data_IF_804442505006
#
_entry.id   IF_804442505006
#
_cell.length_a   1.000
_cell.length_b   1.000
_cell.length_c   1.000
_cell.angle_alpha   90.00
_cell.angle_beta   90.00
_cell.angle_gamma   90.00
#
_symmetry.space_group_name_H-M   'P 1'
#
loop_
_entity.id
_entity.type
_entity.pdbx_description
1 polymer ?
#
# COMPACT_ATOMS: atom_id res chain seq x y z
N UNK A 1 16.72 3.98 -9.28
CA UNK A 1 15.46 4.31 -8.83
C UNK A 1 15.13 3.59 -7.41
N UNK A 2 14.49 4.18 -6.60
CA UNK A 2 14.48 3.69 -5.31
C UNK A 2 13.03 4.22 -4.61
N UNK A 3 12.66 3.23 -3.64
CA UNK A 3 11.01 4.35 -3.13
C UNK A 3 11.96 5.33 -1.78
N UNK A 4 11.36 6.61 -1.69
CA UNK A 4 10.89 7.52 -0.84
C UNK A 4 10.22 7.49 0.54
N UNK A 5 10.64 8.41 1.13
CA UNK A 5 9.93 8.81 1.91
C UNK A 5 9.17 9.78 1.65
N UNK A 6 8.16 11.03 2.58
CA UNK A 6 7.43 11.69 2.11
C UNK A 6 8.07 13.07 1.65
N UNK A 7 9.50 13.21 2.56
CA UNK A 7 10.36 14.18 1.98
C UNK A 7 11.44 14.28 0.81
N UNK A 8 11.19 13.13 -0.08
CA UNK A 8 12.05 13.18 -1.13
C UNK A 8 13.20 12.28 -0.56
N UNK A 9 13.44 11.57 0.62
CA UNK A 9 14.64 11.22 1.05
C UNK A 9 14.29 9.41 0.23
N UNK A 10 15.58 8.78 -0.09
CA UNK A 10 15.80 7.57 0.42
C UNK A 10 14.72 6.87 1.30
N UNK A 11 14.09 5.82 0.87
CA UNK A 11 13.45 5.06 2.21
C UNK A 11 13.67 3.95 1.96
N UNK A 12 13.53 2.41 2.76
CA UNK A 12 13.30 1.50 2.91
C UNK A 12 12.07 0.77 3.56
N UNK A 13 11.52 -0.32 2.69
CA UNK A 13 10.40 -0.86 3.74
C UNK A 13 10.38 -0.95 5.14
N UNK A 14 10.03 -0.50 5.89
CA UNK A 14 10.28 -0.54 7.63
C UNK A 14 9.62 -2.26 7.93
N UNK A 15 10.50 -2.79 8.57
CA UNK A 15 10.61 -4.15 9.44
C UNK A 15 10.58 -5.08 8.49
N UNK A 16 11.22 -5.39 7.26
CA UNK A 16 11.07 -6.09 6.00
C UNK A 16 12.17 -7.25 6.71
N UNK A 17 11.83 -8.76 6.48
CA UNK A 17 12.38 -9.24 6.73
C UNK A 17 12.25 -9.86 8.56
N UNK A 18 11.23 -8.92 9.23
CA UNK A 18 11.07 -8.81 10.54
C UNK A 18 9.66 -9.38 10.96
N UNK A 19 8.61 -9.24 10.23
CA UNK A 19 7.32 -9.32 9.98
C UNK A 19 6.67 -9.23 8.85
N UNK A 20 5.72 -10.11 8.70
CA UNK A 20 4.88 -9.76 7.38
C UNK A 20 4.31 -8.17 6.64
N UNK A 21 4.27 -8.28 5.58
CA UNK A 21 3.75 -6.81 5.32
C UNK A 21 2.68 -6.56 4.41
N UNK A 22 1.63 -5.46 5.25
CA UNK A 22 0.53 -5.27 4.59
C UNK A 22 0.68 -3.92 3.33
N UNK A 23 0.97 -4.39 2.21
CA UNK A 23 1.17 -2.82 1.47
C UNK A 23 -0.19 -2.20 0.46
N UNK A 24 -0.47 -1.40 0.90
CA UNK A 24 -1.38 -0.28 0.21
C UNK A 24 -0.86 0.67 -0.74
N UNK A 25 -0.85 0.09 -1.88
CA UNK A 25 -0.63 1.05 -3.00
C UNK A 25 -1.25 1.49 -4.00
N UNK A 26 -1.36 2.61 -4.02
CA UNK A 26 -2.86 3.24 -4.41
C UNK A 26 -1.67 4.45 -5.17
N UNK A 27 -2.93 5.04 -6.38
CA UNK A 27 -2.98 5.62 -7.70
C UNK A 27 -3.55 7.16 -7.05
N UNK A 28 -3.04 7.99 -6.35
CA UNK A 28 -3.10 9.60 -6.07
C UNK A 28 -4.74 9.97 -6.85
N UNK A 29 -4.37 10.08 -7.93
CA UNK A 29 -5.64 10.33 -8.50
C UNK A 29 -7.11 9.52 -8.68
N UNK A 30 -6.99 8.32 -7.99
CA UNK A 30 -7.93 7.65 -7.62
C UNK A 30 -7.87 7.29 -6.27
N UNK A 31 -8.15 8.29 -4.94
CA UNK A 31 -7.85 8.27 -3.85
C UNK A 31 -9.13 7.24 -3.14
N UNK A 32 -10.48 7.29 -3.65
CA UNK A 32 -11.52 6.80 -3.27
C UNK A 32 -11.94 5.37 -3.85
N UNK A 33 -10.85 4.84 -4.25
CA UNK A 33 -10.96 3.63 -4.62
C UNK A 33 -10.52 2.64 -3.68
N UNK A 34 -11.94 1.52 -3.32
CA UNK A 34 -11.30 0.64 -2.01
C UNK A 34 -11.92 1.54 -1.21
N UNK A 35 -12.10 3.03 -0.63
CA UNK A 35 -12.25 3.52 0.37
C UNK A 35 -12.74 2.97 1.94
N UNK A 36 -14.43 2.43 0.88
CA UNK A 36 -14.99 1.78 2.25
C UNK A 36 -14.40 0.53 2.97
N UNK A 37 -13.96 -0.55 2.44
CA UNK A 37 -13.23 -1.48 2.83
C UNK A 37 -11.63 -1.18 3.14
N UNK A 38 -11.10 -0.28 2.70
CA UNK A 38 -10.10 0.19 3.81
C UNK A 38 -10.41 0.47 5.43
N UNK A 39 -11.49 1.69 5.28
CA UNK A 39 -12.32 1.90 6.07
C UNK A 39 -12.76 0.94 7.27
N UNK A 40 -13.76 -0.49 6.80
CA UNK A 40 -13.59 -1.18 7.32
C UNK A 40 -12.40 -1.95 8.44
N UNK A 41 -11.68 -2.19 7.05
CA UNK A 41 -10.30 -2.86 8.04
C UNK A 41 -9.55 -2.24 9.22
N UNK A 42 -9.84 -0.38 8.62
CA UNK A 42 -8.40 -0.06 9.84
C UNK A 42 -9.82 0.12 10.94
N UNK A 43 -10.63 0.20 10.73
CA UNK A 43 -11.82 0.49 11.91
C UNK A 43 -12.14 -0.67 13.03
N UNK A 44 -12.26 -1.41 11.99
CA UNK A 44 -12.20 -3.10 12.94
C UNK A 44 -11.01 -4.23 13.02
N UNK A 45 -9.81 -3.11 12.68
CA UNK A 45 -8.59 -4.09 13.34
C UNK A 45 -8.69 -5.60 12.10
N UNK A 46 -9.32 -5.17 10.98
CA UNK A 46 -9.46 -6.81 10.31
C UNK A 46 -8.22 -7.51 10.06
N UNK A 47 -6.96 -6.62 9.84
CA UNK A 47 -5.88 -6.99 9.32
C UNK A 47 -5.12 -6.72 10.27
N UNK A 48 -5.15 -6.67 12.01
CA UNK A 48 -4.09 -6.22 12.62
C UNK A 48 -3.65 -7.69 12.76
N UNK A 49 -2.44 -7.72 13.92
CA UNK A 49 -1.87 -8.97 14.47
C UNK A 49 -0.30 -8.57 15.01
N UNK A 50 0.06 -9.31 15.58
CA UNK A 50 1.19 -9.28 16.29
C UNK A 50 2.53 -9.40 14.67
N UNK A 51 2.22 -10.27 13.86
CA UNK A 51 3.47 -10.49 12.86
C UNK A 51 3.02 -9.87 11.43
N UNK A 52 2.22 -8.85 11.72
CA UNK A 52 1.75 -8.32 10.30
C UNK A 52 1.48 -6.81 10.62
N UNK A 53 2.47 -5.97 9.54
CA UNK A 53 2.59 -4.43 9.44
C UNK A 53 2.10 -3.94 8.41
N UNK A 54 0.67 -2.90 8.49
CA UNK A 54 0.76 -2.21 7.46
C UNK A 54 1.17 -0.79 7.35
N UNK A 55 1.27 -0.63 5.90
CA UNK A 55 1.59 0.66 5.32
C UNK A 55 1.14 1.45 4.35
N UNK A 56 1.46 2.48 3.83
CA UNK A 56 0.70 3.11 2.55
C UNK A 56 1.83 3.06 1.88
N UNK A 57 2.09 2.84 0.43
CA UNK A 57 2.86 3.41 -0.87
C UNK A 57 1.91 4.07 -1.87
N UNK A 58 2.38 5.44 -2.05
CA UNK A 58 1.93 5.96 -3.46
C UNK A 58 2.59 6.28 -4.49
N UNK A 59 2.23 5.81 -5.78
CA UNK A 59 2.60 5.67 -7.03
C UNK A 59 2.39 7.02 -7.89
N UNK A 60 3.60 7.64 -7.66
CA UNK A 60 3.69 9.30 -8.17
C UNK A 60 3.97 9.00 -9.81
N UNK A 61 4.69 8.33 -10.16
CA UNK A 61 4.61 7.77 -11.82
C UNK A 61 3.66 7.60 -12.23
N UNK A 62 2.82 6.85 -12.13
CA UNK A 62 1.29 7.29 -12.95
C UNK A 62 0.36 8.17 -12.49
N UNK A 63 1.18 9.24 -11.74
CA UNK A 63 -0.50 10.40 -11.28
C UNK A 63 0.02 11.74 -11.79
N UNK A 64 -0.51 11.73 -12.93
CA UNK A 64 0.45 13.05 -13.74
C UNK A 64 -0.58 14.53 -13.81
N UNK A 65 -1.92 14.19 -13.00
CA UNK A 65 -2.81 14.99 -12.87
C UNK A 65 -2.46 16.14 -11.93
N UNK A 66 -1.92 15.59 -10.92
CA UNK A 66 -0.97 16.55 -9.81
C UNK A 66 0.33 15.98 -9.16
N UNK A 67 0.92 18.03 -9.26
CA UNK A 67 2.24 17.88 -9.24
C UNK A 67 2.94 17.10 -8.07
N UNK A 68 3.80 16.10 -7.55
CA UNK A 68 4.29 15.04 -6.51
C UNK A 68 4.41 15.57 -5.42
N UNK A 69 4.75 17.10 -5.19
CA UNK A 69 5.10 17.56 -4.07
C UNK A 69 4.27 18.03 -3.42
N UNK A 70 2.75 18.11 -4.40
CA UNK A 70 1.24 18.14 -3.37
C UNK A 70 1.08 16.85 -2.94
N UNK A 71 1.21 16.09 -4.14
CA UNK A 71 0.61 14.75 -3.28
C UNK A 71 1.37 14.39 -2.02
N UNK A 72 2.79 14.10 -2.10
CA UNK A 72 3.50 14.16 -0.84
C UNK A 72 3.25 15.00 0.18
N UNK A 73 2.57 16.28 0.43
CA UNK A 73 2.19 16.93 1.14
C UNK A 73 0.55 16.35 1.59
N UNK A 74 0.20 16.06 1.24
CA UNK A 74 -1.24 15.89 1.48
C UNK A 74 -1.65 14.39 1.99
N UNK A 75 -0.13 13.39 1.46
CA UNK A 75 0.10 11.91 2.11
C UNK A 75 0.75 12.42 3.77
N UNK A 76 1.91 13.36 3.87
CA UNK A 76 2.04 14.14 4.75
C UNK A 76 1.22 14.10 5.76
N UNK A 77 0.58 15.13 5.71
CA UNK A 77 -0.35 15.21 6.58
C UNK A 77 -1.59 14.41 7.18
N UNK A 78 -2.00 13.20 6.38
CA UNK A 78 -2.63 12.16 6.22
C UNK A 78 -2.25 11.33 7.61
N UNK A 79 -0.06 11.39 7.38
CA UNK A 79 0.50 10.43 9.04
C UNK A 79 0.15 11.19 9.67
N UNK A 80 0.61 12.58 9.98
CA UNK A 80 0.25 13.30 11.20
C UNK A 80 -1.10 13.35 11.41
N UNK A 81 -1.86 12.96 11.19
CA UNK A 81 -3.40 13.12 11.60
C UNK A 81 -3.79 11.49 12.27
N UNK A 82 -3.00 10.23 11.48
CA UNK A 82 -3.76 9.26 11.92
C UNK A 82 -2.05 7.91 12.27
N UNK A 83 -1.41 8.72 12.29
CA UNK A 83 -0.15 7.87 12.56
C UNK A 83 0.16 6.59 11.44
N UNK A 84 0.22 6.94 10.52
CA UNK A 84 -0.31 5.85 9.55
C UNK A 84 1.30 5.95 8.81
N UNK A 85 2.43 5.11 8.55
CA UNK A 85 3.30 5.33 7.97
C UNK A 85 3.13 4.91 6.39
N UNK A 86 3.60 6.14 5.23
CA UNK A 86 3.13 6.11 3.86
C UNK A 86 4.62 6.59 3.35
N UNK A 87 4.73 5.78 2.19
CA UNK A 87 6.11 5.97 1.30
C UNK A 87 5.87 6.44 -0.44
N UNK A 88 6.33 6.67 -0.99
CA UNK A 88 6.27 7.04 -2.00
C UNK A 88 7.24 6.64 -2.78
N UNK A 89 6.55 5.78 -3.89
CA UNK A 89 7.13 5.26 -5.55
C UNK A 89 7.21 5.83 -6.58
N UNK A 90 8.17 7.04 -6.73
CA UNK A 90 7.81 8.08 -7.94
C UNK A 90 8.49 7.38 -9.02
N UNK A 91 8.72 5.84 -9.14
CA UNK A 91 9.14 5.38 -10.53
C UNK A 91 8.87 3.96 -10.71
N UNK A 92 7.92 3.68 -9.88
CA UNK A 92 6.73 2.43 -10.43
C UNK A 92 8.14 1.49 -10.01
N UNK A 93 8.89 1.42 -9.26
CA UNK A 93 9.61 0.55 -8.89
C UNK A 93 9.01 -0.91 -8.27
N UNK A 94 7.85 -0.50 -7.22
CA UNK A 94 7.40 -1.74 -6.46
C UNK A 94 6.37 -2.79 -7.77
N UNK A 95 5.64 -1.97 -8.70
CA UNK A 95 5.32 -2.80 -9.72
C UNK A 95 6.21 -3.74 -10.77
N UNK A 96 7.10 -3.15 -11.33
CA UNK A 96 7.80 -3.00 -12.22
C UNK A 96 8.97 -4.79 -11.48
N UNK A 97 9.18 -4.42 -10.33
CA UNK A 97 10.13 -5.09 -9.68
C UNK A 97 9.38 -6.52 -9.06
N UNK A 98 8.35 -6.10 -8.20
CA UNK A 98 7.67 -7.42 -7.94
C UNK A 98 6.59 -7.90 -9.54
N UNK A 99 6.70 -7.79 -10.78
CA UNK A 99 5.79 -8.35 -11.58
C UNK A 99 4.72 -7.52 -11.50
N UNK A 100 3.84 -7.06 -11.02
CA UNK A 100 2.65 -6.79 -10.79
C UNK A 100 1.91 -6.31 -12.08
N UNK A 101 2.47 -6.09 -12.82
CA UNK A 101 1.91 -5.37 -13.83
C UNK A 101 1.84 -3.81 -13.95
N UNK A 102 0.66 -3.57 -14.42
CA UNK A 102 -0.28 -2.08 -14.55
C UNK A 102 -0.69 -1.84 -13.65
N UNK A 103 -0.22 -1.14 -12.28
CA UNK A 103 -0.91 -0.59 -11.46
C UNK A 103 -1.42 0.84 -11.56
N UNK A 104 -1.66 1.49 -12.82
CA UNK A 104 -2.21 2.98 -12.99
C UNK A 104 -3.21 2.52 -12.84
N UNK A 105 -4.31 3.60 -12.46
CA UNK A 105 -5.86 3.80 -12.47
C UNK A 105 -5.91 2.92 -11.12
N UNK A 106 -5.30 2.44 -10.75
CA UNK A 106 -6.01 1.07 -9.43
C UNK A 106 -5.13 1.56 -8.15
N UNK A 107 -6.12 0.65 -7.16
CA UNK A 107 -5.61 0.70 -6.12
C UNK A 107 -5.20 -1.08 -5.87
N UNK A 108 -3.57 -1.38 -5.00
CA UNK A 108 -3.49 -2.53 -5.22
C UNK A 108 -3.21 -2.70 -4.04
N UNK A 109 -3.44 -4.05 -3.51
CA UNK A 109 -3.19 -4.77 -1.86
C UNK A 109 -2.40 -5.61 -2.46
N UNK A 110 -1.37 -5.56 -1.70
CA UNK A 110 0.18 -6.50 -1.83
C UNK A 110 0.60 -6.94 -0.28
N UNK A 111 0.36 -8.71 -0.37
CA UNK A 111 1.23 -8.92 0.93
C UNK A 111 2.26 -9.60 0.65
N UNK A 112 3.38 -8.73 1.51
CA UNK A 112 4.59 -9.58 1.57
C UNK A 112 4.99 -10.34 2.58
N UNK A 113 5.40 -11.50 2.69
CA UNK A 113 6.00 -12.34 4.01
C UNK A 113 7.03 -11.89 4.48
N UNK A 114 7.35 -12.13 5.68
CA UNK A 114 8.73 -11.86 6.67
C UNK A 114 10.01 -12.23 5.77
N UNK A 115 9.19 -13.85 5.06
CA UNK A 115 10.72 -14.12 4.26
C UNK A 115 11.14 -13.34 2.81
N UNK A 116 10.35 -12.48 2.89
CA UNK A 116 10.79 -11.91 1.36
C UNK A 116 9.92 -12.13 -0.05
N UNK A 117 8.65 -12.87 0.42
CA UNK A 117 8.17 -13.56 -0.77
C UNK A 117 6.84 -12.95 -1.08
N UNK A 118 6.29 -12.63 -1.98
CA UNK A 118 4.85 -12.39 -2.47
C UNK A 118 3.69 -13.30 -2.37
N UNK A 119 2.74 -13.13 -1.78
CA UNK A 119 2.11 -14.13 -0.98
C UNK A 119 0.80 -14.15 -2.16
N UNK A 120 0.24 -12.34 -1.59
CA UNK A 120 -1.01 -12.55 -2.28
C UNK A 120 -1.38 -10.94 -2.80
N UNK A 121 -1.63 -10.57 -3.96
CA UNK A 121 -2.15 -9.04 -4.30
C UNK A 121 -3.71 -9.04 -5.21
N UNK A 122 -3.84 -7.80 -5.24
CA UNK A 122 -5.17 -7.87 -5.60
C UNK A 122 -4.94 -6.23 -6.41
N UNK A 123 -5.34 -6.08 -7.62
CA UNK A 123 -5.37 -4.56 -8.67
C UNK A 123 -7.22 -4.22 -8.62
N UNK A 124 -7.41 -2.82 -8.20
CA UNK A 124 -8.62 -2.59 -8.71
C UNK A 124 -9.87 -2.91 -7.13
N UNK A 125 -10.76 -2.52 -7.50
CA UNK A 125 -11.71 -2.55 -6.36
C UNK A 125 -12.20 -3.98 -5.86
N UNK A 126 -12.31 -4.11 -5.05
CA UNK A 126 -12.94 -5.40 -4.11
C UNK A 126 -14.21 -6.11 -4.36
N UNK A 127 -14.70 -6.91 -5.21
CA UNK A 127 -16.00 -7.05 -4.90
C UNK A 127 -16.25 -7.76 -3.35
N UNK A 128 -17.17 -8.09 -3.10
CA UNK A 128 -17.28 -8.86 -1.87
C UNK A 128 -16.53 -10.66 -1.75
N UNK A 129 -16.85 -11.27 -2.90
CA UNK A 129 -15.83 -12.14 -3.02
C UNK A 129 -14.42 -12.14 -2.92
N UNK A 130 -13.94 -10.93 -3.38
CA UNK A 130 -12.73 -10.23 -3.10
C UNK A 130 -12.40 -10.33 -1.88
N UNK A 131 -13.08 -9.90 -1.15
CA UNK A 131 -13.11 -9.14 0.32
C UNK A 131 -12.73 -10.43 0.82
N UNK A 132 -13.60 -11.55 0.94
CA UNK A 132 -13.77 -12.82 1.62
C UNK A 132 -12.18 -13.83 1.06
N UNK A 133 -11.78 -13.29 0.10
CA UNK A 133 -10.65 -14.09 -0.32
C UNK A 133 -9.54 -13.78 0.21
N UNK A 134 -9.29 -12.12 0.38
CA UNK A 134 -8.57 -11.31 0.55
C UNK A 134 -8.01 -11.79 2.24
N UNK A 135 -9.09 -11.61 3.27
CA UNK A 135 -9.16 -12.14 4.33
C UNK A 135 -8.98 -13.42 4.61
N UNK A 136 -9.11 -14.41 4.10
CA UNK A 136 -8.38 -15.80 4.15
C UNK A 136 -7.01 -15.61 3.94
N UNK A 137 -6.60 -14.90 3.02
CA UNK A 137 -5.08 -14.90 2.14
C UNK A 137 -4.10 -14.30 3.77
N UNK A 138 -4.85 -13.60 4.20
CA UNK A 138 -3.79 -12.79 5.49
C UNK A 138 -4.15 -13.33 6.85
N UNK A 139 -4.88 -14.28 6.85
CA UNK A 139 -4.91 -14.78 8.09
C UNK A 139 -4.01 -15.54 8.63
N UNK A 140 -3.38 -16.66 7.58
CA UNK A 140 -2.17 -17.18 8.54
C UNK A 140 -0.72 -16.14 8.55
N UNK A 141 -0.99 -14.84 8.15
CA UNK A 141 0.13 -14.05 8.32
C UNK A 141 -0.31 -13.21 9.73
N UNK A 142 -1.49 -12.55 10.37
CA UNK A 142 -1.36 -11.69 10.95
C UNK A 142 -0.58 -12.31 12.12
#
# INVERSE_FOLDING_TARGET
PQITDLKNNPAQLPHWGEVNLLIFYADPDHPSQCAEFCRDMEDNHRAAGDNIYGLGIVNLKDAPLLPNAIVRKIAYNRTKKNGATILADPDRIIPDQWGLGDCNNKFTMILISKEGELVYYHKGEFSKEDEIEFYKAIEPYR
#
